data_IF_104009263944
#
_entry.id   IF_104009263944
#
_cell.length_a   1.000
_cell.length_b   1.000
_cell.length_c   1.000
_cell.angle_alpha   90.00
_cell.angle_beta   90.00
_cell.angle_gamma   90.00
#
_symmetry.space_group_name_H-M   'P 1'
#
loop_
_entity.id
_entity.type
_entity.pdbx_description
1 polymer ?
#
# COMPACT_ATOMS: atom_id res chain seq x y z
N UNK A 1 -31.23 2.18 4.76
CA UNK A 1 -32.71 1.59 4.85
C UNK A 1 -32.99 0.53 4.83
N UNK A 2 -33.84 0.99 6.12
CA UNK A 2 -34.89 -0.38 6.90
C UNK A 2 -35.97 -0.45 6.14
N UNK A 3 -36.05 -2.09 5.94
CA UNK A 3 -36.79 -2.72 4.63
C UNK A 3 -38.24 -2.33 5.80
N UNK A 4 -39.34 -1.69 6.05
CA UNK A 4 -40.36 -2.20 6.77
C UNK A 4 -41.52 -3.64 6.09
N UNK A 5 -41.52 -4.29 6.38
CA UNK A 5 -42.18 -5.75 6.09
C UNK A 5 -43.37 -5.27 6.04
N UNK A 6 -44.05 -5.89 5.04
CA UNK A 6 -45.80 -5.33 4.69
C UNK A 6 -46.41 -4.61 3.56
N UNK A 7 -45.38 -3.83 2.71
CA UNK A 7 -45.73 -2.91 1.52
C UNK A 7 -45.47 -3.57 0.36
N UNK A 8 -46.12 -3.64 -0.73
CA UNK A 8 -45.67 -4.10 -1.94
C UNK A 8 -45.00 -3.76 -2.97
N UNK A 9 -44.06 -3.64 -3.43
CA UNK A 9 -42.71 -2.42 -4.42
C UNK A 9 -43.73 -1.37 -4.83
N UNK A 10 -44.98 -1.51 -5.46
CA UNK A 10 -45.13 -0.46 -6.03
C UNK A 10 -45.94 0.87 -5.27
N UNK A 11 -45.50 1.01 -4.24
CA UNK A 11 -45.35 1.83 -3.49
C UNK A 11 -45.17 3.32 -2.77
N UNK A 12 -43.64 3.24 -3.56
CA UNK A 12 -42.75 3.90 -3.32
C UNK A 12 -42.59 5.00 -4.20
N UNK A 13 -42.72 6.28 -3.92
CA UNK A 13 -42.94 7.27 -4.44
C UNK A 13 -41.44 7.66 -4.83
N UNK A 14 -40.36 7.50 -5.67
CA UNK A 14 -39.03 8.16 -5.85
C UNK A 14 -39.50 9.03 -6.50
N UNK A 15 -39.00 10.44 -6.05
CA UNK A 15 -38.71 11.74 -6.79
C UNK A 15 -37.49 11.82 -7.12
N UNK A 16 -38.03 11.65 -8.48
CA UNK A 16 -37.04 11.63 -9.76
C UNK A 16 -36.45 12.18 -9.57
N UNK A 17 -35.60 12.95 -9.98
CA UNK A 17 -34.86 14.31 -10.41
C UNK A 17 -35.05 14.39 -11.82
N UNK A 18 -34.62 15.23 -12.78
CA UNK A 18 -34.59 14.72 -14.14
C UNK A 18 -33.00 14.05 -14.20
N UNK A 19 -31.79 14.32 -13.84
CA UNK A 19 -30.66 13.67 -13.86
C UNK A 19 -30.99 12.33 -13.95
N UNK A 20 -31.53 11.81 -12.98
CA UNK A 20 -32.01 10.23 -12.24
C UNK A 20 -33.28 9.76 -13.84
N UNK A 21 -33.65 10.49 -14.13
CA UNK A 21 -34.27 10.48 -15.35
C UNK A 21 -33.46 9.82 -16.73
N UNK A 22 -32.62 10.56 -16.82
CA UNK A 22 -31.61 10.78 -17.90
C UNK A 22 -30.63 9.51 -17.82
N UNK A 23 -30.02 9.18 -16.66
CA UNK A 23 -29.19 8.15 -16.33
C UNK A 23 -30.59 6.83 -16.08
N UNK A 24 -31.61 6.89 -15.75
CA UNK A 24 -32.48 5.66 -15.68
C UNK A 24 -32.65 5.20 -17.19
N UNK A 25 -32.82 6.30 -18.01
CA UNK A 25 -32.89 5.67 -19.47
C UNK A 25 -31.74 5.31 -20.33
N UNK A 26 -31.15 5.79 -20.20
CA UNK A 26 -28.93 5.50 -20.54
C UNK A 26 -29.23 4.04 -19.81
N UNK A 27 -29.25 3.80 -18.46
CA UNK A 27 -29.67 2.41 -18.14
C UNK A 27 -30.54 1.78 -19.13
N UNK A 28 -31.44 1.44 -19.16
CA UNK A 28 -32.59 0.88 -19.87
C UNK A 28 -32.09 0.56 -21.51
N UNK A 29 -31.71 1.57 -21.88
CA UNK A 29 -30.98 1.34 -23.36
C UNK A 29 -29.42 0.32 -23.58
N UNK A 30 -29.07 0.55 -22.33
CA UNK A 30 -27.90 -0.36 -22.55
C UNK A 30 -27.88 -1.79 -22.18
N UNK A 31 -29.64 -2.05 -21.53
CA UNK A 31 -30.17 -3.11 -20.83
C UNK A 31 -30.96 -4.14 -22.09
N UNK A 32 -31.76 -2.80 -23.30
CA UNK A 32 -31.29 -3.74 -24.30
C UNK A 32 -30.58 -3.70 -25.67
N UNK A 33 -29.76 -2.66 -25.55
CA UNK A 33 -28.63 -3.12 -26.41
C UNK A 33 -27.85 -4.63 -26.06
N UNK A 34 -28.10 -4.87 -24.91
CA UNK A 34 -27.07 -6.54 -24.52
C UNK A 34 -28.55 -7.57 -24.27
N UNK A 35 -29.27 -7.39 -24.89
CA UNK A 35 -30.35 -8.19 -24.41
C UNK A 35 -30.53 -9.03 -23.18
N UNK A 36 -30.67 -7.81 -22.34
CA UNK A 36 -30.78 -7.93 -20.79
C UNK A 36 -31.46 -7.79 -19.96
N UNK A 37 -32.46 -8.87 -19.17
CA UNK A 37 -33.34 -7.84 -18.38
C UNK A 37 -32.57 -7.03 -16.80
N UNK A 38 -33.49 -5.86 -16.99
CA UNK A 38 -32.60 -4.74 -16.27
C UNK A 38 -32.68 -4.88 -14.68
N UNK A 39 -33.08 -5.86 -14.51
CA UNK A 39 -33.05 -6.29 -13.09
C UNK A 39 -31.48 -6.97 -12.62
N UNK A 40 -31.42 -8.33 -14.14
CA UNK A 40 -30.04 -8.89 -14.16
C UNK A 40 -28.71 -7.61 -13.99
N UNK A 41 -29.35 -6.76 -15.13
CA UNK A 41 -28.13 -5.63 -15.02
C UNK A 41 -27.57 -4.79 -14.16
N UNK A 42 -29.00 -4.25 -13.50
CA UNK A 42 -29.02 -3.64 -11.61
C UNK A 42 -28.53 -4.68 -10.86
N UNK A 43 -29.06 -5.64 -10.85
CA UNK A 43 -27.94 -6.70 -9.81
C UNK A 43 -26.42 -7.01 -10.22
N UNK A 44 -26.11 -6.86 -11.22
CA UNK A 44 -24.52 -7.00 -11.60
C UNK A 44 -24.04 -5.90 -12.04
N UNK A 45 -24.71 -4.60 -11.88
CA UNK A 45 -23.56 -3.05 -11.46
C UNK A 45 -23.72 -2.60 -10.38
N UNK A 46 -24.65 -3.28 -9.46
CA UNK A 46 -24.77 -3.02 -7.71
C UNK A 46 -23.63 -3.85 -7.19
N UNK A 47 -23.77 -5.14 -8.19
CA UNK A 47 -22.57 -6.40 -7.06
C UNK A 47 -21.39 -5.63 -7.45
N UNK A 48 -21.07 -5.35 -9.08
CA UNK A 48 -19.69 -5.34 -9.39
C UNK A 48 -19.40 -3.98 -9.09
N UNK A 49 -20.53 -2.66 -8.04
CA UNK A 49 -19.82 -1.63 -7.18
C UNK A 49 -19.98 -2.31 -5.76
N UNK A 50 -20.76 -3.03 -5.43
CA UNK A 50 -20.60 -3.94 -3.68
C UNK A 50 -18.64 -4.28 -3.99
N UNK A 51 -18.74 -5.04 -4.89
CA UNK A 51 -17.25 -5.34 -4.94
C UNK A 51 -16.03 -4.62 -5.55
N UNK A 52 -16.52 -3.57 -6.15
CA UNK A 52 -15.16 -2.63 -6.31
C UNK A 52 -15.57 -1.87 -4.45
N UNK A 53 -16.05 -1.83 -4.26
CA UNK A 53 -16.19 -0.95 -2.51
C UNK A 53 -15.63 -1.87 -1.38
N UNK A 54 -14.86 -3.16 -1.97
CA UNK A 54 -13.95 -3.30 -1.30
C UNK A 54 -12.45 -2.57 -0.88
N UNK A 55 -12.45 -2.04 -0.31
CA UNK A 55 -11.47 -0.99 0.13
C UNK A 55 -9.83 -2.28 -0.84
N UNK A 56 -9.54 -1.39 -1.45
CA UNK A 56 -7.56 -1.96 -1.89
C UNK A 56 -6.83 -2.25 -0.79
N UNK A 57 -6.17 -3.29 -0.56
CA UNK A 57 -5.34 -3.17 0.85
C UNK A 57 -3.81 -3.45 -0.25
N UNK A 58 -2.49 -2.68 0.68
CA UNK A 58 -1.54 -2.70 0.74
C UNK A 58 -1.20 -3.46 1.88
N UNK A 59 0.48 -4.10 2.02
CA UNK A 59 1.17 -4.10 2.88
C UNK A 59 2.15 -4.00 2.83
N UNK A 60 2.66 -3.44 3.54
CA UNK A 60 4.52 -3.22 4.00
C UNK A 60 5.39 -3.54 4.90
N UNK A 61 6.29 -4.33 4.10
CA UNK A 61 7.06 -5.08 5.36
C UNK A 61 8.56 -4.16 5.44
N UNK A 62 8.73 -3.76 6.55
CA UNK A 62 9.35 -2.46 6.94
C UNK A 62 11.07 -3.79 7.64
N UNK A 63 11.88 -4.35 7.77
CA UNK A 63 12.39 -5.46 8.35
C UNK A 63 12.92 -4.54 9.85
N UNK A 64 13.02 -2.99 9.44
CA UNK A 64 13.52 -1.60 10.62
C UNK A 64 12.59 -0.82 10.36
N UNK A 65 12.51 0.12 11.65
CA UNK A 65 11.09 0.88 11.46
C UNK A 65 11.33 2.13 10.73
N UNK A 66 12.70 2.52 10.20
CA UNK A 66 12.35 3.41 9.15
C UNK A 66 12.28 2.96 7.21
N UNK A 67 12.57 1.74 7.37
CA UNK A 67 12.75 1.21 6.11
C UNK A 67 11.48 1.79 5.22
N UNK A 68 10.66 1.51 5.71
CA UNK A 68 8.86 1.52 4.76
C UNK A 68 9.10 2.88 4.13
N UNK A 69 9.52 3.91 5.23
CA UNK A 69 9.48 5.44 5.21
C UNK A 69 10.25 5.98 4.25
N UNK A 70 11.06 5.19 4.27
CA UNK A 70 12.75 5.70 3.72
C UNK A 70 12.47 5.09 1.97
N UNK A 71 11.58 4.26 1.75
CA UNK A 71 11.51 3.34 0.48
C UNK A 71 10.30 3.23 -0.12
N UNK A 72 9.18 3.89 -0.07
CA UNK A 72 8.24 4.08 -0.12
C UNK A 72 7.01 4.99 0.44
N UNK A 73 7.66 6.16 1.71
CA UNK A 73 6.89 7.03 2.23
C UNK A 73 5.72 7.82 1.53
N UNK A 74 6.29 8.38 0.11
CA UNK A 74 5.41 9.02 -0.81
C UNK A 74 4.61 8.25 -1.68
N UNK A 75 4.86 7.17 -1.55
CA UNK A 75 3.80 6.15 -2.34
C UNK A 75 2.40 5.60 -1.90
N UNK A 76 3.10 5.31 0.05
CA UNK A 76 2.27 4.93 1.23
C UNK A 76 1.52 6.50 0.89
N UNK A 77 1.76 7.27 1.10
CA UNK A 77 0.65 8.87 1.07
C UNK A 77 -0.08 8.82 0.01
N UNK A 78 -0.08 8.42 -1.39
CA UNK A 78 -0.28 8.38 -2.04
C UNK A 78 -1.22 7.79 -2.26
N UNK A 79 -1.30 6.18 -1.97
CA UNK A 79 -2.06 4.88 -1.71
C UNK A 79 -3.22 5.20 -0.60
N UNK A 80 -3.23 6.03 0.01
CA UNK A 80 -4.02 6.00 1.76
C UNK A 80 -4.99 7.82 1.17
N UNK A 81 -4.46 8.59 0.13
CA UNK A 81 -4.97 9.59 -0.26
C UNK A 81 -6.02 9.22 -1.50
N UNK A 82 -5.65 7.83 -2.26
CA UNK A 82 -6.14 7.35 -3.07
C UNK A 82 -7.63 6.32 -2.72
N UNK A 83 -7.56 6.06 -0.92
CA UNK A 83 -8.44 5.32 -0.39
C UNK A 83 -7.94 3.72 -0.38
N UNK A 84 -6.78 3.55 -0.23
CA UNK A 84 -6.38 2.33 0.13
C UNK A 84 -5.81 2.14 1.14
N UNK A 85 -6.68 0.89 2.26
CA UNK A 85 -5.81 0.95 3.78
C UNK A 85 -4.38 0.00 3.47
N UNK A 86 -4.18 0.98 4.04
CA UNK A 86 -2.11 0.83 4.05
C UNK A 86 -1.81 0.10 5.64
N UNK A 87 -0.88 -1.37 5.68
CA UNK A 87 -0.59 -1.75 6.68
C UNK A 87 0.83 -2.22 6.81
N UNK A 88 1.29 -1.35 7.74
CA UNK A 88 3.24 -2.02 7.99
C UNK A 88 3.12 -2.92 8.68
N UNK A 89 4.12 -3.68 8.95
CA UNK A 89 4.75 -4.76 10.29
C UNK A 89 6.14 -4.30 9.72
N UNK A 90 6.53 -3.74 10.87
CA UNK A 90 8.36 -3.15 11.70
C UNK A 90 8.68 -4.26 11.77
N UNK A 91 9.67 -5.48 10.99
CA UNK A 91 9.92 -6.40 12.57
C UNK A 91 10.88 -6.08 13.37
N UNK A 92 11.98 -5.34 13.41
CA UNK A 92 12.60 -4.75 14.33
C UNK A 92 12.34 -3.18 15.00
N UNK A 93 12.42 -2.95 15.99
CA UNK A 93 12.05 -1.52 16.46
C UNK A 93 13.14 -1.67 17.64
N UNK A 94 14.32 -2.72 17.23
CA UNK A 94 15.68 -2.36 18.60
C UNK A 94 14.97 -1.91 20.29
N UNK A 95 14.31 -2.75 20.47
CA UNK A 95 13.57 -1.43 21.84
C UNK A 95 14.07 -2.02 23.18
N UNK A 96 15.14 -2.69 22.98
CA UNK A 96 16.40 -2.84 23.99
C UNK A 96 17.52 -1.76 24.13
N UNK A 97 17.81 -1.52 22.80
CA UNK A 97 18.77 -0.20 23.09
C UNK A 97 18.21 1.22 22.73
N UNK A 98 17.00 1.27 22.21
CA UNK A 98 16.41 2.18 21.80
C UNK A 98 14.74 2.38 21.91
N UNK A 99 14.66 2.23 22.97
CA UNK A 99 12.67 2.29 23.19
C UNK A 99 12.04 3.29 22.79
N UNK A 100 12.65 4.24 22.67
CA UNK A 100 12.18 5.82 22.03
C UNK A 100 11.30 5.71 20.27
N UNK A 101 12.37 4.69 19.63
CA UNK A 101 12.03 3.97 18.23
C UNK A 101 10.85 3.59 17.73
N UNK A 102 10.35 3.06 18.91
CA UNK A 102 8.57 2.45 19.19
C UNK A 102 7.63 3.68 18.64
N UNK A 103 7.77 4.53 19.50
CA UNK A 103 6.86 5.72 19.57
C UNK A 103 7.17 6.40 18.30
N UNK A 104 8.45 6.52 18.19
CA UNK A 104 9.35 7.31 16.42
C UNK A 104 8.42 6.13 15.18
N UNK A 105 8.18 5.34 15.47
CA UNK A 105 7.81 4.67 14.55
C UNK A 105 5.51 4.41 14.43
N UNK A 106 5.36 4.90 15.55
CA UNK A 106 4.34 5.24 15.90
C UNK A 106 3.30 6.15 15.09
N UNK A 107 4.55 7.41 15.55
CA UNK A 107 4.27 8.95 14.82
C UNK A 107 4.53 9.26 13.43
N UNK A 108 5.11 8.49 12.54
CA UNK A 108 5.57 8.43 11.44
C UNK A 108 4.34 7.14 10.61
N UNK A 109 3.84 6.35 11.32
CA UNK A 109 2.53 5.85 10.86
C UNK A 109 1.68 6.93 10.88
N UNK A 110 1.11 6.92 11.66
CA UNK A 110 0.19 8.05 12.18
C UNK A 110 0.10 9.34 11.19
N UNK A 111 1.38 9.64 10.95
CA UNK A 111 1.50 10.81 10.50
C UNK A 111 0.99 10.44 8.54
N UNK A 112 1.48 9.27 8.41
CA UNK A 112 0.98 8.63 6.72
C UNK A 112 -0.01 8.24 6.90
N UNK A 113 -0.94 7.76 8.08
CA UNK A 113 -2.61 7.47 7.88
C UNK A 113 -2.34 5.95 7.87
N UNK A 114 -1.63 5.11 8.02
CA UNK A 114 -1.38 3.65 8.08
C UNK A 114 -1.22 2.57 9.38
N UNK A 115 -1.96 1.73 9.45
CA UNK A 115 -2.38 1.17 10.58
C UNK A 115 -1.04 0.05 10.74
N UNK A 116 -0.44 -0.18 11.89
CA UNK A 116 0.70 -0.67 11.86
C UNK A 116 0.61 -1.95 13.05
N UNK A 117 1.75 -3.01 12.54
CA UNK A 117 2.74 -4.09 13.87
C UNK A 117 4.11 -3.98 14.18
N UNK A 118 3.87 -3.72 14.95
CA UNK A 118 5.57 -3.38 15.71
C UNK A 118 6.45 -4.72 16.09
N UNK A 119 6.92 -5.64 16.21
CA UNK A 119 7.28 -6.70 16.13
C UNK A 119 8.90 -6.56 17.27
N UNK A 120 9.39 -7.30 17.28
CA UNK A 120 10.23 -7.38 18.34
C UNK A 120 11.95 -8.45 18.10
N UNK A 121 11.96 -8.46 16.18
CA UNK A 121 13.08 -9.43 16.16
C UNK A 121 13.87 -8.78 16.80
N UNK A 122 15.49 -9.44 16.50
CA UNK A 122 16.62 -8.50 16.88
C UNK A 122 17.18 -8.25 15.44
N UNK A 123 17.57 -6.94 15.55
CA UNK A 123 18.35 -6.60 14.43
C UNK A 123 19.60 -7.53 13.91
N UNK A 124 20.06 -7.64 12.60
CA UNK A 124 21.21 -8.71 12.25
C UNK A 124 21.28 -10.55 12.27
N UNK A 125 19.95 -10.51 13.24
CA UNK A 125 19.14 -11.98 13.61
C UNK A 125 18.54 -12.83 12.35
N UNK A 126 17.54 -11.87 12.00
CA UNK A 126 16.71 -12.21 11.21
C UNK A 126 16.95 -13.98 10.36
N UNK A 127 18.27 -13.95 9.85
CA UNK A 127 18.61 -14.95 9.30
C UNK A 127 18.46 -16.57 9.89
N UNK A 128 18.67 -15.82 11.24
CA UNK A 128 17.81 -17.29 12.47
C UNK A 128 16.78 -17.33 12.69
N UNK A 129 16.28 -16.32 12.62
CA UNK A 129 14.77 -16.16 13.17
C UNK A 129 13.91 -16.22 12.03
N UNK A 130 14.53 -16.48 10.81
CA UNK A 130 13.51 -16.76 9.74
C UNK A 130 12.32 -17.95 9.49
N UNK A 131 12.27 -19.11 10.58
CA UNK A 131 10.89 -19.72 10.59
C UNK A 131 10.05 -18.53 10.91
N UNK A 132 10.36 -17.80 12.00
CA UNK A 132 8.96 -17.18 12.86
C UNK A 132 8.88 -16.21 12.14
N UNK A 133 9.68 -15.21 11.15
CA UNK A 133 9.49 -14.36 10.05
C UNK A 133 8.19 -14.87 9.00
N UNK A 134 8.59 -16.04 8.72
CA UNK A 134 8.15 -16.62 7.65
C UNK A 134 6.55 -16.78 7.99
N UNK A 135 5.89 -17.54 9.59
CA UNK A 135 4.88 -17.56 10.17
C UNK A 135 4.24 -16.55 9.95
N UNK A 136 4.42 -15.46 10.29
CA UNK A 136 4.06 -13.88 10.85
C UNK A 136 3.51 -13.37 9.78
N UNK A 137 4.50 -13.94 8.04
CA UNK A 137 4.08 -13.43 7.10
C UNK A 137 2.83 -14.70 6.36
N UNK A 138 3.01 -15.63 6.71
CA UNK A 138 1.96 -16.93 6.23
C UNK A 138 0.35 -16.67 7.04
N UNK A 139 0.63 -15.56 8.59
CA UNK A 139 -0.91 -15.39 9.23
C UNK A 139 -1.39 -14.53 8.48
N UNK A 140 -0.38 -13.58 8.51
CA UNK A 140 -0.78 -12.29 7.35
C UNK A 140 -1.80 -12.71 6.54
N UNK A 141 -0.96 -13.14 5.33
CA UNK A 141 -1.94 -13.64 4.35
C UNK A 141 -3.11 -14.26 4.15
N UNK A 142 -2.95 -15.26 5.20
CA UNK A 142 -4.73 -16.10 5.84
C UNK A 142 -5.78 -15.04 6.39
N UNK A 143 -5.22 -13.95 6.87
CA UNK A 143 -5.79 -12.75 7.67
C UNK A 143 -6.56 -12.14 6.31
N UNK A 144 -5.57 -11.60 5.80
CA UNK A 144 -6.27 -10.36 4.53
C UNK A 144 -5.81 -10.57 3.12
N UNK A 145 -6.32 -10.32 2.67
CA UNK A 145 -6.35 -10.36 1.03
C UNK A 145 -5.82 -9.20 0.77
N UNK A 146 -4.55 -9.35 0.57
CA UNK A 146 -4.01 -7.71 0.18
C UNK A 146 -3.52 -7.95 -1.69
N UNK A 147 -3.71 -6.74 -2.28
CA UNK A 147 -3.90 -5.91 -3.44
C UNK A 147 -2.42 -6.31 -4.02
N UNK A 148 -1.26 -5.39 -2.91
CA UNK A 148 -0.52 -4.96 -3.26
C UNK A 148 0.54 -4.85 -1.87
N UNK A 149 1.80 -6.15 -2.54
CA UNK A 149 3.12 -5.78 -1.02
C UNK A 149 3.89 -5.33 -1.44
N UNK A 150 4.30 -4.49 -0.49
CA UNK A 150 6.06 -3.97 -0.14
C UNK A 150 6.87 -4.58 0.34
N UNK A 151 8.05 -4.88 -0.50
CA UNK A 151 9.11 -5.44 0.55
C UNK A 151 10.91 -4.95 -0.03
N UNK A 152 11.68 -4.89 0.75
CA UNK A 152 13.33 -4.39 0.34
C UNK A 152 13.15 -5.23 -1.13
N UNK A 153 13.94 -4.58 -2.03
CA UNK A 153 13.94 -4.97 -3.24
C UNK A 153 15.37 -6.26 -3.00
N UNK A 154 15.31 -6.90 -4.19
CA UNK A 154 15.70 -8.64 -4.16
C UNK A 154 17.19 -8.41 -4.24
N UNK A 155 17.91 -7.35 -4.56
CA UNK A 155 19.19 -7.24 -4.21
C UNK A 155 19.60 -6.31 -3.20
N UNK A 156 19.05 -6.02 -2.41
CA UNK A 156 19.18 -5.42 -1.21
C UNK A 156 20.37 -6.00 -0.08
N UNK A 157 21.42 -5.21 0.12
CA UNK A 157 22.70 -6.32 0.76
C UNK A 157 22.64 -6.55 2.15
N UNK A 158 21.27 -5.89 2.94
CA UNK A 158 21.35 -6.08 4.50
C UNK A 158 20.69 -7.71 4.25
N UNK A 159 21.36 -8.06 5.47
CA UNK A 159 21.07 -9.18 5.49
C UNK A 159 19.37 -10.30 6.20
N UNK A 160 19.26 -8.85 6.82
CA UNK A 160 17.50 -8.80 7.46
C UNK A 160 16.81 -8.49 6.22
N UNK A 161 16.73 -7.73 5.39
CA UNK A 161 15.94 -7.43 4.24
C UNK A 161 15.93 -8.28 3.15
N UNK A 162 16.71 -9.05 3.46
CA UNK A 162 16.98 -10.04 2.30
C UNK A 162 15.77 -11.57 3.12
N UNK A 163 15.85 -11.97 3.85
CA UNK A 163 15.35 -12.51 4.70
C UNK A 163 13.91 -12.11 4.24
N UNK A 164 13.35 -11.26 5.05
CA UNK A 164 11.93 -10.63 4.81
C UNK A 164 11.39 -10.20 3.28
N UNK A 165 12.32 -10.15 2.30
CA UNK A 165 12.39 -10.47 0.89
C UNK A 165 11.68 -11.84 0.64
N UNK A 166 12.60 -12.74 0.81
CA UNK A 166 13.16 -13.63 0.32
C UNK A 166 11.57 -14.84 0.57
N UNK A 167 11.15 -14.62 2.48
CA UNK A 167 9.96 -15.00 2.61
C UNK A 167 8.69 -14.24 2.07
N UNK A 168 8.73 -13.06 1.94
CA UNK A 168 7.51 -12.29 1.09
C UNK A 168 7.50 -13.17 0.20
N UNK A 169 8.08 -13.14 -0.76
CA UNK A 169 8.04 -13.68 -2.47
C UNK A 169 7.23 -15.45 -2.58
N UNK A 170 7.80 -16.38 -1.07
CA UNK A 170 6.98 -17.68 -0.97
C UNK A 170 5.79 -17.22 -0.11
N UNK A 171 5.66 -16.52 0.08
CA UNK A 171 3.81 -16.38 0.72
C UNK A 171 3.10 -15.22 -0.28
N UNK A 172 3.57 -14.46 -0.53
CA UNK A 172 2.37 -13.45 -1.31
C UNK A 172 2.62 -13.62 -2.59
N UNK A 173 2.11 -14.60 -3.11
CA UNK A 173 2.18 -15.54 -4.36
C UNK A 173 0.55 -14.81 -5.14
N UNK A 174 -0.47 -14.17 -4.58
CA UNK A 174 -1.86 -14.13 -5.10
C UNK A 174 -1.95 -12.41 -5.50
N UNK A 175 -0.63 -11.84 -4.58
CA UNK A 175 -1.02 -10.47 -5.32
C UNK A 175 0.40 -9.68 -5.64
N UNK A 176 0.41 -8.39 -5.92
CA UNK A 176 1.07 -7.55 -6.52
C UNK A 176 2.65 -7.49 -5.70
N UNK A 177 3.95 -7.88 -6.05
CA UNK A 177 4.86 -7.76 -5.12
C UNK A 177 5.83 -6.93 -5.66
N UNK A 178 6.34 -5.62 -4.68
CA UNK A 178 7.16 -4.62 -5.37
C UNK A 178 8.46 -4.16 -4.11
N UNK A 179 9.70 -4.57 -4.87
CA UNK A 179 10.83 -3.87 -4.62
C UNK A 179 10.87 -2.60 -4.05
N UNK A 180 10.87 -2.05 -2.84
CA UNK A 180 11.63 -0.58 -2.43
C UNK A 180 12.71 -0.25 -2.25
N UNK A 181 13.03 0.72 -3.25
CA UNK A 181 14.89 0.89 -3.22
C UNK A 181 14.85 1.34 -1.58
N UNK A 182 16.34 1.26 -1.27
CA UNK A 182 17.23 2.09 -0.11
C UNK A 182 18.03 2.13 -1.08
N UNK A 183 19.03 3.17 -1.44
CA UNK A 183 20.10 3.36 -2.00
C UNK A 183 21.11 3.05 -2.02
N UNK A 184 21.46 3.23 -0.36
CA UNK A 184 22.86 2.38 0.30
C UNK A 184 23.09 1.75 0.41
N UNK A 185 21.95 0.55 0.52
CA UNK A 185 22.12 -0.86 0.23
C UNK A 185 21.77 -1.40 -0.96
N UNK A 186 21.27 -0.40 -2.07
CA UNK A 186 21.66 -1.33 -3.03
C UNK A 186 22.47 -0.99 -4.37
N UNK A 187 23.60 -1.68 -3.91
CA UNK A 187 24.98 -1.26 -4.94
C UNK A 187 24.13 -1.54 -6.49
N UNK A 188 23.57 -2.49 -6.39
CA UNK A 188 23.00 -3.43 -7.84
C UNK A 188 21.97 -3.54 -8.43
N UNK A 189 20.70 -1.82 -8.52
CA UNK A 189 19.14 -2.48 -8.47
C UNK A 189 18.38 -1.76 -10.13
N UNK A 190 18.02 -2.81 -10.14
CA UNK A 190 17.07 -2.63 -11.65
C UNK A 190 15.70 -2.54 -11.30
N UNK A 191 15.14 -0.52 -10.99
CA UNK A 191 14.12 0.01 -10.89
C UNK A 191 13.39 -0.43 -12.22
N UNK A 192 12.13 -1.01 -12.39
CA UNK A 192 11.83 -1.00 -13.72
C UNK A 192 10.21 -0.67 -13.37
N UNK A 193 9.80 -0.28 -12.40
CA UNK A 193 8.21 0.21 -11.71
C UNK A 193 8.63 1.55 -11.01
N UNK A 194 7.68 2.36 -11.58
CA UNK A 194 7.64 3.99 -10.77
C UNK A 194 6.50 4.55 -10.64
N UNK A 195 5.63 5.04 -9.43
CA UNK A 195 4.65 5.59 -9.27
C UNK A 195 5.33 7.62 -9.18
N UNK A 196 4.05 7.60 -10.07
CA UNK A 196 4.53 9.38 -9.97
C UNK A 196 3.81 9.99 -8.74
N UNK A 197 4.80 10.87 -8.45
CA UNK A 197 4.36 11.60 -6.46
C UNK A 197 4.38 13.36 -7.35
N UNK A 198 3.43 13.70 -6.24
CA UNK A 198 3.18 15.07 -6.22
C UNK A 198 3.83 15.87 -4.68
N UNK A 199 3.86 17.04 -4.60
CA UNK A 199 4.48 17.56 -3.59
C UNK A 199 4.16 17.40 -2.10
N UNK A 200 2.98 17.56 -2.11
CA UNK A 200 2.07 17.05 -1.06
C UNK A 200 2.67 15.49 -0.65
N UNK A 201 2.78 14.58 -1.62
CA UNK A 201 2.95 13.21 -1.24
C UNK A 201 4.61 12.96 -0.71
N UNK A 202 5.53 13.64 -1.06
CA UNK A 202 6.75 14.08 -0.72
C UNK A 202 6.83 15.08 0.71
N UNK A 203 5.70 15.55 1.23
CA UNK A 203 6.27 17.13 2.30
C UNK A 203 5.96 16.20 3.21
N UNK A 204 4.88 14.92 3.03
CA UNK A 204 4.25 13.95 4.05
C UNK A 204 5.10 12.76 4.62
N UNK A 205 5.81 12.03 3.25
CA UNK A 205 6.70 11.07 3.53
C UNK A 205 7.84 11.48 4.54
N UNK A 206 8.46 13.32 4.27
CA UNK A 206 9.47 13.97 4.93
C UNK A 206 8.78 14.37 6.25
N UNK A 207 8.02 14.34 7.06
CA UNK A 207 7.30 14.78 7.84
C UNK A 207 7.11 13.39 8.70
N UNK A 208 6.53 12.45 8.20
CA UNK A 208 7.17 11.08 8.12
C UNK A 208 8.10 10.81 9.18
N UNK A 209 9.40 10.74 8.37
CA UNK A 209 10.51 10.62 8.67
C UNK A 209 11.42 11.70 9.94
N UNK A 210 10.85 12.98 9.53
CA UNK A 210 11.40 14.12 11.02
C UNK A 210 11.22 13.41 12.47
N UNK A 211 10.05 12.40 12.60
CA UNK A 211 9.55 11.60 13.99
C UNK A 211 10.71 11.08 14.26
N UNK A 212 11.83 10.64 13.35
CA UNK A 212 12.98 9.26 13.92
C UNK A 212 14.02 10.13 14.02
N UNK A 213 13.62 11.24 15.35
CA UNK A 213 15.01 11.49 15.77
C UNK A 213 16.37 10.82 15.95
N UNK A 214 16.31 9.68 16.54
CA UNK A 214 17.12 8.73 16.75
C UNK A 214 17.88 8.67 15.69
N UNK A 215 17.51 8.70 14.62
CA UNK A 215 17.80 8.09 12.96
C UNK A 215 18.35 9.56 12.48
N UNK A 216 18.08 10.82 13.15
CA UNK A 216 18.59 11.95 11.96
C UNK A 216 20.12 12.15 11.13
N UNK A 217 21.32 11.50 12.49
CA UNK A 217 22.38 11.53 12.38
C UNK A 217 23.09 10.82 10.80
N UNK A 218 22.08 9.92 10.31
CA UNK A 218 22.44 9.14 9.42
C UNK A 218 22.20 10.03 8.13
N UNK A 219 23.49 10.01 6.86
CA UNK A 219 23.38 10.48 6.12
C UNK A 219 22.22 10.86 5.15
N UNK A 220 21.30 9.29 4.88
CA UNK A 220 20.32 9.27 4.33
C UNK A 220 18.95 9.52 4.82
N UNK A 221 19.08 10.46 6.04
CA UNK A 221 17.99 11.12 6.54
C UNK A 221 17.90 12.57 6.23
N UNK A 222 19.11 12.95 5.28
CA UNK A 222 18.94 14.42 5.24
C UNK A 222 17.60 14.37 4.22
N UNK A 223 17.26 15.89 4.02
CA UNK A 223 16.07 16.39 3.83
C UNK A 223 16.61 16.61 2.06
N UNK A 224 17.59 17.14 1.73
CA UNK A 224 18.20 17.14 0.45
C UNK A 224 18.40 16.26 -0.36
N UNK A 225 19.12 15.05 0.38
CA UNK A 225 19.05 13.87 0.16
C UNK A 225 17.71 12.95 -0.70
N UNK A 226 17.14 12.86 0.54
CA UNK A 226 15.73 12.52 0.25
C UNK A 226 14.61 13.02 -0.77
N UNK A 227 14.62 14.16 -1.52
CA UNK A 227 14.24 15.21 -2.00
C UNK A 227 15.19 14.84 -3.51
N UNK A 228 16.52 14.62 -3.61
CA UNK A 228 17.11 14.24 -4.62
C UNK A 228 16.60 12.83 -5.30
N UNK A 229 16.35 11.83 -4.26
CA UNK A 229 16.18 10.43 -5.05
C UNK A 229 14.96 10.60 -5.61
N UNK A 230 13.87 11.14 -4.94
CA UNK A 230 12.59 10.99 -5.72
C UNK A 230 12.17 12.34 -7.12
N UNK A 231 13.44 12.94 -7.10
CA UNK A 231 13.05 14.03 -8.15
C UNK A 231 14.29 13.44 -9.09
N UNK A 232 15.01 12.34 -8.88
CA UNK A 232 15.65 11.68 -9.94
C UNK A 232 15.12 10.62 -10.55
N UNK A 233 14.30 9.86 -9.69
CA UNK A 233 13.20 8.80 -10.35
C UNK A 233 11.91 9.68 -10.80
N UNK A 234 11.73 10.70 -10.55
CA UNK A 234 10.83 11.72 -11.68
C UNK A 234 11.17 12.06 -12.76
N UNK A 235 12.46 12.57 -13.34
CA UNK A 235 13.07 12.74 -14.30
C UNK A 235 13.03 11.35 -15.01
N UNK A 236 13.22 9.91 -14.79
CA UNK A 236 13.20 8.83 -15.16
C UNK A 236 11.87 8.74 -16.04
N UNK A 237 10.58 9.43 -15.61
CA UNK A 237 9.42 9.32 -16.15
C UNK A 237 9.01 10.76 -16.38
N UNK A 238 9.43 11.59 -16.80
CA UNK A 238 9.11 13.02 -17.25
C UNK A 238 7.88 12.95 -16.48
N UNK A 239 8.00 13.42 -14.67
CA UNK A 239 7.21 14.02 -13.59
C UNK A 239 8.41 14.57 -12.46
N UNK A 240 7.42 15.21 -11.82
CA UNK A 240 8.32 16.20 -11.02
C UNK A 240 8.77 15.56 -10.00
N UNK A 241 8.17 14.28 -9.76
CA UNK A 241 8.66 13.69 -8.49
C UNK A 241 8.05 11.74 -8.91
N UNK A 242 8.91 10.80 -8.69
CA UNK A 242 8.14 9.46 -8.27
C UNK A 242 9.36 8.70 -7.54
N UNK A 243 8.86 7.58 -6.53
CA UNK A 243 9.67 6.54 -6.22
C UNK A 243 9.64 5.41 -7.30
N UNK A 244 10.51 4.60 -7.12
CA UNK A 244 11.13 3.60 -8.35
C UNK A 244 11.30 2.15 -7.29
N UNK A 245 10.76 1.21 -7.79
CA UNK A 245 10.46 0.13 -7.27
C UNK A 245 11.07 -0.91 -8.14
N UNK A 246 11.81 -2.07 -7.89
CA UNK A 246 12.05 -3.28 -8.36
C UNK A 246 10.44 -3.80 -8.53
N UNK A 247 10.32 -4.51 -9.58
CA UNK A 247 8.74 -5.30 -10.18
C UNK A 247 9.45 -6.89 -9.77
N UNK A 248 8.89 -7.30 -8.72
CA UNK A 248 9.10 -8.78 -8.08
C UNK A 248 8.06 -9.97 -9.01
N UNK A 249 7.02 -9.07 -8.85
CA UNK A 249 5.88 -9.73 -9.33
C UNK A 249 4.81 -8.97 -9.35
N UNK A 250 3.83 -8.64 -10.57
CA UNK A 250 2.66 -8.04 -10.85
C UNK A 250 1.71 -9.36 -11.46
N UNK A 251 0.59 -8.92 -10.52
CA UNK A 251 -1.05 -9.13 -10.75
C UNK A 251 -2.01 -8.29 -10.67
N UNK A 252 -2.16 -7.76 -12.64
CA UNK A 252 -2.64 -6.75 -12.57
C UNK A 252 -4.28 -6.60 -12.38
N UNK A 253 -5.07 -7.54 -12.55
CA UNK A 253 -6.50 -8.13 -12.07
C UNK A 253 -6.64 -7.93 -10.67
N UNK A 254 -5.04 -7.16 -9.69
CA UNK A 254 -5.78 -6.99 -8.22
C UNK A 254 -5.24 -5.42 -8.58
N UNK A 255 -5.01 -4.52 -9.60
CA UNK A 255 -4.71 -3.21 -9.58
C UNK A 255 -5.86 -2.46 -10.33
N UNK A 256 -6.39 -2.85 -11.44
CA UNK A 256 -7.42 -2.29 -12.24
C UNK A 256 -9.09 -2.56 -11.41
#
# INVERSE_FOLDING_TARGET
MVWKKGKKPEQYLFTITEEFTNDWNTFKNKASENNQNISNLLRNTVSSKINNDKKKKALVLSPHTDDAELGCGGTIAKLIEEGWAVHVIYFSAVRTRFPQLVNEAENSARILGMSYEILDFNTRYFPRDRQDILQILHDHSRKENYNLVFTPTTTDIHQDHGVVTTEAKRIFRKCTLLGYELPWNNLDVSLNCFIPLEKRHIKKKISALECYNTQKKHPYFDKKFLESVVKMRGVQLSTPFAEGFETIKVRLDQLI
#
